data_IF_407733100382
#
_entry.id   IF_407733100382
#
_cell.length_a   1.000
_cell.length_b   1.000
_cell.length_c   1.000
_cell.angle_alpha   90.00
_cell.angle_beta   90.00
_cell.angle_gamma   90.00
#
_symmetry.space_group_name_H-M   'P 1'
#
loop_
_entity.id
_entity.type
_entity.pdbx_description
1 polymer ?
#
# COMPACT_ATOMS: atom_id res chain seq x y z
N UNK A 1 32.65 5.32 -38.57
CA UNK A 1 31.95 6.00 -38.21
C UNK A 1 30.36 6.43 -37.88
N UNK A 2 30.17 6.34 -38.72
CA UNK A 2 28.34 6.32 -39.44
C UNK A 2 27.41 4.93 -38.38
N UNK A 3 27.77 3.80 -38.10
CA UNK A 3 27.12 2.85 -37.36
C UNK A 3 27.63 3.24 -35.72
N UNK A 4 28.40 3.94 -34.88
CA UNK A 4 28.24 4.02 -33.69
C UNK A 4 27.78 5.14 -33.48
N UNK A 5 27.34 6.10 -34.61
CA UNK A 5 26.60 7.27 -34.42
C UNK A 5 24.80 6.80 -34.20
N UNK A 6 24.46 5.72 -35.12
CA UNK A 6 23.23 4.95 -35.13
C UNK A 6 23.08 4.26 -33.90
N UNK A 7 24.01 3.43 -33.31
CA UNK A 7 23.75 2.85 -32.17
C UNK A 7 23.85 3.62 -31.24
N UNK A 8 24.38 4.42 -30.40
CA UNK A 8 24.28 5.62 -29.88
C UNK A 8 22.71 6.38 -29.27
N UNK A 9 22.59 7.05 -31.03
CA UNK A 9 21.06 7.15 -31.04
C UNK A 9 19.45 6.34 -30.71
N UNK A 10 19.62 5.15 -30.87
CA UNK A 10 19.01 4.27 -30.53
C UNK A 10 18.93 3.84 -28.74
N UNK A 11 20.46 3.71 -28.23
CA UNK A 11 20.14 3.94 -26.71
C UNK A 11 19.66 5.20 -26.40
N UNK A 12 20.06 5.73 -26.73
CA UNK A 12 19.62 7.58 -26.05
C UNK A 12 17.85 7.10 -26.49
N UNK A 13 17.49 7.08 -27.70
CA UNK A 13 16.20 7.15 -27.89
C UNK A 13 15.29 6.22 -27.11
N UNK A 14 15.97 4.60 -26.68
CA UNK A 14 15.66 3.86 -25.66
C UNK A 14 15.61 4.08 -24.29
N UNK A 15 16.55 4.69 -24.06
CA UNK A 15 16.68 5.23 -22.46
C UNK A 15 15.41 6.72 -21.85
N UNK A 16 15.36 6.86 -23.17
CA UNK A 16 14.33 7.95 -22.99
C UNK A 16 12.62 7.61 -22.41
N UNK A 17 12.50 6.66 -23.62
CA UNK A 17 11.60 5.48 -23.79
C UNK A 17 11.05 4.54 -22.43
N UNK A 18 12.29 4.27 -21.86
CA UNK A 18 12.16 3.78 -20.61
C UNK A 18 12.13 4.66 -19.26
N UNK A 19 12.87 5.77 -19.04
CA UNK A 19 12.60 6.65 -18.52
C UNK A 19 10.97 7.47 -18.63
N UNK A 20 10.39 7.48 -19.72
CA UNK A 20 9.08 7.74 -20.10
C UNK A 20 8.30 6.81 -18.94
N UNK A 21 8.39 5.32 -19.62
CA UNK A 21 7.43 4.17 -18.39
C UNK A 21 7.78 4.64 -17.22
N UNK A 22 8.75 4.33 -17.04
CA UNK A 22 8.98 4.64 -15.61
C UNK A 22 8.24 5.79 -14.86
N UNK A 23 8.58 7.06 -15.32
CA UNK A 23 7.96 7.92 -14.93
C UNK A 23 6.31 7.76 -14.83
N UNK A 24 5.83 7.05 -15.99
CA UNK A 24 4.13 7.06 -16.01
C UNK A 24 3.59 5.87 -14.89
N UNK A 25 4.46 5.02 -14.63
CA UNK A 25 4.41 4.13 -13.60
C UNK A 25 4.62 4.76 -11.89
N UNK A 26 5.71 5.60 -11.81
CA UNK A 26 5.76 5.91 -10.94
C UNK A 26 4.41 7.02 -10.42
N UNK A 27 3.79 7.62 -11.25
CA UNK A 27 2.39 8.37 -11.20
C UNK A 27 1.63 7.83 -10.60
N UNK A 28 1.31 6.38 -11.51
CA UNK A 28 0.06 5.58 -11.30
C UNK A 28 0.60 5.09 -10.40
N UNK A 29 1.37 4.53 -9.75
CA UNK A 29 1.29 3.73 -8.27
C UNK A 29 1.21 4.88 -7.49
N UNK A 30 1.73 6.42 -7.65
CA UNK A 30 1.19 7.39 -6.36
C UNK A 30 -0.22 7.72 -6.42
N UNK A 31 -0.16 7.65 -6.97
CA UNK A 31 -2.03 7.89 -7.54
C UNK A 31 -2.97 6.50 -6.31
N UNK A 32 -1.96 5.39 -7.19
CA UNK A 32 -2.76 4.24 -6.26
C UNK A 32 -2.66 4.10 -4.95
N UNK A 33 -1.45 4.59 -4.53
CA UNK A 33 -1.20 4.41 -2.86
C UNK A 33 -2.26 5.75 -2.14
N UNK A 34 -2.25 6.69 -3.04
CA UNK A 34 -2.96 7.96 -1.95
C UNK A 34 -4.76 7.19 -1.79
N UNK A 35 -5.05 6.65 -3.18
CA UNK A 35 -6.41 6.04 -3.16
C UNK A 35 -6.80 4.70 -2.29
N UNK A 36 -5.93 4.43 -2.18
CA UNK A 36 -5.91 3.06 -0.80
C UNK A 36 -5.60 3.85 0.18
N UNK A 37 -4.78 4.38 0.73
CA UNK A 37 -4.94 5.73 2.25
C UNK A 37 -6.11 5.65 2.46
N UNK A 38 -7.13 6.49 1.27
CA UNK A 38 -8.18 7.52 1.58
C UNK A 38 -9.15 5.88 1.97
N UNK A 39 -9.20 4.54 1.03
CA UNK A 39 -10.08 3.47 1.75
C UNK A 39 -9.73 2.79 2.93
N UNK A 40 -8.44 3.06 3.21
CA UNK A 40 -7.87 2.59 4.76
C UNK A 40 -9.14 3.42 5.95
N UNK A 41 -8.80 4.83 5.65
CA UNK A 41 -9.02 5.88 6.42
C UNK A 41 -10.76 5.47 6.78
N UNK A 42 -11.34 5.69 5.10
CA UNK A 42 -12.66 5.06 5.91
C UNK A 42 -13.31 4.19 6.32
N UNK A 43 -12.51 3.18 5.85
CA UNK A 43 -13.19 1.97 7.15
C UNK A 43 -12.81 1.99 8.37
N UNK A 44 -11.52 2.77 8.71
CA UNK A 44 -11.27 3.26 10.00
C UNK A 44 -12.01 3.98 10.96
N UNK A 45 -12.60 5.06 9.66
CA UNK A 45 -13.62 5.97 10.16
C UNK A 45 -15.14 5.47 10.93
N UNK A 46 -15.66 4.64 9.76
CA UNK A 46 -16.71 3.50 10.04
C UNK A 46 -16.48 2.23 11.17
N UNK A 47 -15.16 2.40 10.90
CA UNK A 47 -14.77 0.93 12.24
C UNK A 47 -15.19 1.58 13.97
N UNK A 48 -14.64 3.42 14.12
CA UNK A 48 -14.74 3.96 15.00
C UNK A 48 -15.75 4.11 15.49
N UNK A 49 -16.61 4.26 14.33
CA UNK A 49 -18.06 5.13 14.79
C UNK A 49 -18.76 3.84 15.57
N UNK A 50 -18.45 2.42 14.59
CA UNK A 50 -19.57 1.50 15.28
C UNK A 50 -18.70 1.19 16.29
N UNK A 51 -17.78 1.41 16.82
CA UNK A 51 -17.06 1.39 18.38
C UNK A 51 -16.96 2.17 19.11
N UNK A 52 -18.25 3.20 18.90
CA UNK A 52 -17.69 4.40 19.58
C UNK A 52 -18.10 4.40 21.47
N UNK A 53 -19.35 3.34 21.65
CA UNK A 53 -19.35 2.93 23.00
C UNK A 53 -18.60 2.07 23.77
N UNK A 54 -17.93 1.26 23.06
CA UNK A 54 -16.88 0.19 23.17
C UNK A 54 -15.65 0.97 23.61
N UNK A 55 -15.31 1.96 23.08
CA UNK A 55 -14.38 3.14 23.27
C UNK A 55 -14.45 3.84 24.47
N UNK A 56 -15.98 4.53 24.61
CA UNK A 56 -16.02 4.88 25.71
C UNK A 56 -16.35 4.32 26.98
N UNK A 57 -16.76 3.12 26.77
CA UNK A 57 -16.53 2.16 28.16
C UNK A 57 -14.89 1.85 28.78
N UNK A 58 -14.06 1.55 27.71
CA UNK A 58 -12.77 1.64 27.96
C UNK A 58 -11.81 3.10 28.33
N UNK A 59 -12.37 3.82 27.62
CA UNK A 59 -12.08 5.18 28.58
C UNK A 59 -12.59 4.92 29.88
N UNK A 60 -13.80 4.99 30.34
CA UNK A 60 -14.59 5.20 31.58
C UNK A 60 -13.62 4.29 32.25
N UNK A 61 -13.18 2.98 32.34
CA UNK A 61 -12.05 1.91 32.68
C UNK A 61 -11.08 2.18 32.91
N UNK A 62 -10.56 3.66 32.40
CA UNK A 62 -9.37 4.25 32.50
C UNK A 62 -8.06 4.00 31.80
N UNK A 63 -8.62 3.49 30.66
CA UNK A 63 -7.86 3.01 29.39
C UNK A 63 -7.56 4.76 28.67
N UNK A 64 -6.01 5.07 28.62
CA UNK A 64 -5.48 6.27 28.25
C UNK A 64 -5.34 6.13 26.53
N UNK A 65 -5.51 7.91 26.54
CA UNK A 65 -5.51 8.16 24.48
C UNK A 65 -4.48 7.33 23.92
N UNK A 66 -3.35 7.10 24.40
CA UNK A 66 -2.15 6.57 23.85
C UNK A 66 -2.50 4.59 23.62
N UNK A 67 -3.14 4.40 24.33
CA UNK A 67 -3.80 2.96 24.19
C UNK A 67 -4.75 2.67 23.52
N UNK A 68 -5.96 3.71 23.38
CA UNK A 68 -7.07 3.55 22.14
C UNK A 68 -6.11 4.10 21.26
N UNK A 69 -5.21 5.27 21.00
CA UNK A 69 -4.58 5.53 19.38
C UNK A 69 -3.75 4.36 19.21
N UNK A 70 -3.02 3.55 19.96
CA UNK A 70 -2.03 2.08 19.37
C UNK A 70 -2.63 1.16 18.55
N UNK A 71 -3.78 1.14 19.13
CA UNK A 71 -5.10 -0.08 18.86
C UNK A 71 -5.58 0.43 17.92
N UNK A 72 -5.95 1.20 17.26
CA UNK A 72 -6.49 1.44 15.53
C UNK A 72 -5.55 1.61 14.95
N UNK A 73 -4.02 2.42 15.62
CA UNK A 73 -3.29 2.55 14.66
C UNK A 73 -2.51 0.75 14.26
N UNK A 74 -2.43 -0.11 15.16
CA UNK A 74 -2.11 -1.55 14.69
C UNK A 74 -3.07 -2.19 13.78
N UNK A 75 -4.37 -2.02 14.10
CA UNK A 75 -5.41 -2.44 13.11
C UNK A 75 -5.38 -1.58 11.75
N UNK A 76 -5.10 -0.49 11.28
CA UNK A 76 -4.90 0.19 10.12
C UNK A 76 -3.75 -0.17 9.31
N UNK A 77 -2.31 -0.32 10.27
CA UNK A 77 -1.29 -1.77 10.00
C UNK A 77 -1.73 -2.64 9.20
N UNK A 78 -2.50 -3.40 10.28
CA UNK A 78 -2.98 -4.74 10.01
C UNK A 78 -3.24 -4.92 8.47
N UNK A 79 -4.19 -4.00 8.14
CA UNK A 79 -5.33 -3.99 7.18
C UNK A 79 -4.04 -3.61 6.03
N UNK A 80 -3.23 -2.78 5.99
CA UNK A 80 -2.29 -2.02 5.24
C UNK A 80 -1.34 -3.70 4.89
N UNK A 81 -0.58 -4.45 5.69
CA UNK A 81 0.15 -5.65 5.31
C UNK A 81 -0.75 -6.57 5.26
N UNK A 82 -1.86 -7.27 5.14
CA UNK A 82 -2.94 -7.86 4.59
C UNK A 82 -3.05 -7.69 3.12
N UNK A 83 -3.23 -6.34 2.78
CA UNK A 83 -3.82 -6.04 1.84
C UNK A 83 -2.32 -6.36 0.71
N UNK A 84 -1.14 -5.61 1.19
CA UNK A 84 -0.41 -5.98 0.35
C UNK A 84 0.76 -7.21 0.79
N UNK A 85 0.23 -8.14 1.50
CA UNK A 85 0.54 -9.44 1.34
C UNK A 85 -0.10 -10.21 0.14
N UNK A 86 -1.34 -9.88 -0.12
CA UNK A 86 -2.60 -10.45 -1.08
C UNK A 86 -2.17 -10.03 -2.65
N UNK A 87 -1.28 -8.14 -2.31
CA UNK A 87 -0.73 -7.72 -3.79
C UNK A 87 0.14 -8.32 -3.99
N UNK A 88 1.21 -8.78 -2.93
CA UNK A 88 2.20 -9.50 -3.52
C UNK A 88 2.03 -11.07 -3.98
N UNK A 89 1.19 -12.02 -3.62
CA UNK A 89 1.17 -13.23 -3.94
C UNK A 89 -0.09 -12.89 -5.41
N UNK A 90 -0.91 -11.90 -5.62
CA UNK A 90 -1.50 -12.25 -6.84
C UNK A 90 -0.43 -11.31 -8.03
N UNK A 91 0.67 -10.69 -8.04
CA UNK A 91 1.56 -10.33 -8.74
C UNK A 91 2.97 -11.93 -8.78
N UNK A 92 3.13 -12.41 -7.71
CA UNK A 92 3.25 -13.69 -7.89
C UNK A 92 2.66 -14.63 -8.96
N UNK A 93 1.16 -14.75 -8.49
CA UNK A 93 0.77 -15.97 -9.34
C UNK A 93 0.42 -15.57 -10.84
N UNK A 94 0.65 -13.79 -11.04
CA UNK A 94 0.40 -13.46 -12.81
C UNK A 94 1.55 -13.81 -13.44
N UNK A 95 3.10 -13.58 -12.65
CA UNK A 95 4.30 -13.58 -13.29
C UNK A 95 4.47 -15.17 -13.52
N UNK A 96 4.36 -15.89 -12.58
CA UNK A 96 3.82 -17.45 -12.99
C UNK A 96 3.31 -17.97 -14.28
N UNK A 97 1.76 -17.26 -14.34
CA UNK A 97 0.90 -17.82 -15.15
C UNK A 97 1.81 -17.01 -16.73
N UNK A 98 2.30 -16.03 -16.65
CA UNK A 98 3.06 -15.76 -18.34
C UNK A 98 3.79 -16.36 -18.53
N UNK A 99 4.95 -16.30 -17.57
CA UNK A 99 5.83 -17.63 -18.00
C UNK A 99 5.67 -18.62 -18.10
N UNK A 100 4.51 -19.18 -17.85
CA UNK A 100 4.15 -20.50 -18.30
C UNK A 100 3.66 -20.21 -19.93
N UNK A 101 3.07 -19.49 -20.98
CA UNK A 101 3.02 -19.64 -21.76
C UNK A 101 4.24 -19.04 -23.06
N UNK A 102 4.12 -19.80 -24.04
CA UNK A 102 5.60 -19.65 -24.49
C UNK A 102 5.19 -18.02 -25.41
N UNK A 103 5.78 -17.53 -25.25
CA UNK A 103 5.78 -16.20 -26.19
C UNK A 103 6.30 -16.38 -27.69
N UNK A 104 5.01 -16.38 -29.09
CA UNK A 104 5.46 -16.83 -30.13
C UNK A 104 6.02 -15.06 -30.55
N UNK A 105 7.08 -15.36 -31.27
CA UNK A 105 8.47 -14.72 -31.89
C UNK A 105 10.01 -13.95 -31.20
N UNK A 106 9.66 -14.59 -29.45
CA UNK A 106 11.17 -14.18 -28.87
C UNK A 106 11.71 -15.87 -28.41
N UNK A 107 12.64 -16.61 -29.46
CA UNK A 107 13.09 -17.24 -29.22
C UNK A 107 13.28 -18.37 -28.72
N UNK A 108 12.30 -18.96 -27.61
CA UNK A 108 12.35 -19.36 -26.27
C UNK A 108 12.80 -18.29 -25.17
N UNK A 109 12.73 -16.94 -25.40
CA UNK A 109 13.49 -16.13 -24.04
C UNK A 109 12.29 -16.38 -23.22
N UNK A 110 12.49 -16.68 -21.96
CA UNK A 110 11.47 -16.43 -20.71
C UNK A 110 11.50 -15.18 -20.28
N UNK A 111 10.83 -14.35 -19.89
CA UNK A 111 11.49 -13.07 -18.82
C UNK A 111 11.53 -13.42 -17.88
N UNK A 112 13.04 -12.93 -17.54
CA UNK A 112 13.86 -12.97 -16.21
C UNK A 112 13.33 -12.12 -14.67
N UNK A 113 11.81 -12.76 -14.80
CA UNK A 113 11.34 -12.10 -13.21
C UNK A 113 11.51 -12.41 -12.30
N UNK A 114 13.41 -12.07 -11.82
CA UNK A 114 13.75 -12.19 -10.79
C UNK A 114 12.66 -12.12 -9.49
N UNK A 115 11.93 -12.77 -8.58
CA UNK A 115 11.48 -12.17 -7.13
C UNK A 115 12.90 -11.46 -6.38
N UNK A 116 13.56 -10.41 -6.25
CA UNK A 116 14.25 -10.36 -5.48
C UNK A 116 13.53 -9.80 -3.57
N UNK A 117 14.07 -10.44 -2.98
CA UNK A 117 14.00 -10.59 -1.14
C UNK A 117 13.84 -8.86 -1.22
N UNK A 118 14.69 -8.37 -1.61
CA UNK A 118 14.91 -7.12 -1.35
C UNK A 118 13.70 -6.03 -1.50
N UNK A 119 12.71 -6.18 -2.65
CA UNK A 119 11.74 -5.76 -3.46
C UNK A 119 10.99 -5.78 -2.22
N UNK A 120 10.46 -7.21 -2.01
CA UNK A 120 9.33 -7.63 -1.04
C UNK A 120 9.53 -6.37 0.30
N UNK A 121 10.82 -6.90 0.93
CA UNK A 121 10.98 -5.85 2.03
C UNK A 121 10.99 -4.20 1.80
N UNK A 122 11.03 -4.04 0.72
CA UNK A 122 10.42 -2.42 0.50
C UNK A 122 9.23 -2.31 0.36
N UNK A 123 8.42 -3.03 -0.45
CA UNK A 123 6.76 -3.20 -0.26
C UNK A 123 5.99 -3.37 0.92
N UNK A 124 6.60 -3.93 1.86
CA UNK A 124 5.95 -4.37 3.43
C UNK A 124 6.53 -2.90 3.96
N UNK A 125 7.75 -2.48 3.64
CA UNK A 125 8.02 -1.32 4.41
C UNK A 125 7.00 0.06 4.19
N UNK A 126 7.30 0.13 2.54
CA UNK A 126 5.62 1.17 2.23
C UNK A 126 4.38 0.66 2.41
N UNK A 127 3.84 -0.10 2.50
CA UNK A 127 2.70 -1.12 3.11
C UNK A 127 2.59 -0.37 4.83
N UNK A 128 3.34 -0.46 5.54
CA UNK A 128 3.08 -0.01 6.55
C UNK A 128 3.14 1.39 7.07
N UNK A 129 3.78 2.21 6.17
CA UNK A 129 4.23 3.63 6.47
C UNK A 129 2.43 4.25 6.12
N UNK A 130 1.74 3.67 4.67
CA UNK A 130 0.81 4.17 4.50
C UNK A 130 0.25 3.62 5.31
N UNK A 131 -0.35 2.34 6.45
CA UNK A 131 -1.14 1.97 6.97
C UNK A 131 -0.73 3.02 7.78
N UNK A 132 0.18 3.31 8.59
CA UNK A 132 0.39 4.09 9.66
C UNK A 132 -0.35 5.86 9.32
N UNK A 133 0.33 5.89 8.03
CA UNK A 133 -0.57 7.68 7.76
C UNK A 133 -1.29 7.53 7.82
N UNK A 134 -2.47 6.22 7.03
CA UNK A 134 -3.90 6.84 7.31
C UNK A 134 -4.86 6.04 7.86
N UNK A 135 -4.14 5.43 8.55
CA UNK A 135 -5.02 5.00 10.14
C UNK A 135 -4.27 6.26 10.78
N UNK A 136 -3.40 7.12 10.93
CA UNK A 136 -3.13 8.21 12.16
C UNK A 136 -4.55 9.18 12.95
N UNK A 137 -5.18 9.38 11.57
CA UNK A 137 -6.56 10.76 11.44
C UNK A 137 -7.67 9.76 12.38
N UNK A 138 -8.02 8.76 11.45
CA UNK A 138 -8.62 8.19 12.28
C UNK A 138 -8.78 7.52 13.51
N UNK A 139 -7.49 7.12 14.21
CA UNK A 139 -7.06 6.38 15.66
C UNK A 139 -7.06 7.99 16.61
N UNK A 140 -6.74 8.80 16.31
CA UNK A 140 -6.84 10.23 16.71
C UNK A 140 -8.16 10.28 17.07
N UNK A 141 -9.14 10.62 16.41
CA UNK A 141 -10.31 10.52 16.35
C UNK A 141 -10.62 9.83 17.43
N UNK A 142 -10.55 8.58 17.55
CA UNK A 142 -10.75 7.48 18.61
C UNK A 142 -10.50 7.90 20.18
N UNK A 143 -9.50 7.91 19.93
CA UNK A 143 -8.50 8.58 21.26
C UNK A 143 -8.80 10.09 21.89
N UNK A 144 -9.28 10.30 21.01
CA UNK A 144 -9.86 12.01 21.61
C UNK A 144 -11.59 11.95 22.30
N UNK A 145 -11.77 10.47 21.84
CA UNK A 145 -13.38 10.64 22.23
C UNK A 145 -13.43 11.20 23.74
N UNK A 146 -15.04 11.61 23.64
CA UNK A 146 -15.08 12.02 25.38
C UNK A 146 -16.36 10.49 25.95
N UNK A 147 -15.84 10.11 26.96
CA UNK A 147 -16.09 8.74 27.41
C UNK A 147 -17.89 8.91 27.84
N UNK A 148 -18.34 10.46 28.14
CA UNK A 148 -19.69 11.16 28.72
C UNK A 148 -20.20 10.85 27.31
N UNK A 149 -20.18 11.46 26.11
CA UNK A 149 -20.73 11.64 25.18
C UNK A 149 -20.73 10.28 24.31
N UNK A 150 -19.46 9.79 23.90
CA UNK A 150 -20.19 8.30 23.78
C UNK A 150 -20.94 7.10 24.27
N UNK A 151 -21.20 7.48 25.42
CA UNK A 151 -22.08 6.75 26.33
C UNK A 151 -23.85 7.62 26.14
N UNK A 152 -24.18 8.65 25.93
CA UNK A 152 -25.21 9.40 25.41
C UNK A 152 -25.92 9.12 24.31
N UNK A 153 -24.83 8.72 23.14
CA UNK A 153 -25.27 8.80 21.77
C UNK A 153 -26.52 7.16 22.06
N UNK A 154 -27.63 7.67 21.98
CA UNK A 154 -28.53 6.10 21.58
C UNK A 154 -29.02 6.96 20.14
#
# INVERSE_FOLDING_TARGET
NFAVNSADAYMEQFNTMKNAIAGMGFLVTGISLVVSAIGIMNVMFVSVRERTREIGLRKAMGATNFNILTQFLSEAVAIAIIGGSVGIALIRLTVFGLASFPIPNFNGATLPISFDLLLVFYTFTVCVFIGVLAGLIPARTAANLNPIDALRDE
#
